data_IF_587306864603
#
_entry.id   IF_587306864603
#
_cell.length_a   1.000
_cell.length_b   1.000
_cell.length_c   1.000
_cell.angle_alpha   90.00
_cell.angle_beta   90.00
_cell.angle_gamma   90.00
#
_symmetry.space_group_name_H-M   'P 1'
#
loop_
_entity.id
_entity.type
_entity.pdbx_description
1 polymer ?
#
# COMPACT_ATOMS: atom_id res chain seq x y z
N UNK A 1 -21.19 -14.19 3.09
CA UNK A 1 -20.11 -14.06 1.97
C UNK A 1 -18.65 -13.05 2.34
N UNK A 2 -18.80 -12.42 2.83
CA UNK A 2 -17.20 -11.14 2.92
C UNK A 2 -16.23 -11.58 3.84
N UNK A 3 -16.44 -12.42 4.32
CA UNK A 3 -15.10 -12.79 5.36
C UNK A 3 -13.91 -13.59 4.97
N UNK A 4 -14.49 -14.78 3.96
CA UNK A 4 -13.48 -14.96 3.25
C UNK A 4 -12.87 -14.34 1.97
N UNK A 5 -13.39 -13.74 1.41
CA UNK A 5 -12.70 -12.58 0.22
C UNK A 5 -11.77 -11.72 1.02
N UNK A 6 -12.51 -11.24 2.49
CA UNK A 6 -11.54 -9.89 2.72
C UNK A 6 -9.86 -10.86 3.69
N UNK A 7 -10.23 -11.93 4.42
CA UNK A 7 -9.42 -13.01 4.56
C UNK A 7 -8.46 -13.53 3.41
N UNK A 8 -8.83 -13.42 2.12
CA UNK A 8 -7.68 -13.76 0.96
C UNK A 8 -7.04 -13.08 0.75
N UNK A 9 -7.97 -11.20 0.13
CA UNK A 9 -7.28 -10.56 0.47
C UNK A 9 -5.80 -10.02 1.82
N UNK A 10 -6.15 -10.37 2.95
CA UNK A 10 -5.03 -9.84 4.08
C UNK A 10 -4.39 -10.90 3.92
N UNK A 11 -4.46 -12.63 3.69
CA UNK A 11 -3.69 -13.43 3.32
C UNK A 11 -2.52 -12.72 2.43
N UNK A 12 -3.00 -12.69 1.00
CA UNK A 12 -2.55 -12.30 -0.07
C UNK A 12 -1.67 -11.14 0.01
N UNK A 13 -1.93 -10.16 0.98
CA UNK A 13 -1.19 -8.79 1.30
C UNK A 13 0.19 -9.50 2.33
N UNK A 14 -0.39 -10.59 3.12
CA UNK A 14 0.91 -11.27 3.76
C UNK A 14 2.15 -11.40 2.33
N UNK A 15 1.46 -12.28 1.61
CA UNK A 15 2.42 -12.78 0.77
C UNK A 15 3.48 -11.87 -0.44
N UNK A 16 2.85 -10.67 -0.16
CA UNK A 16 3.38 -9.48 -1.08
C UNK A 16 4.75 -8.81 -0.43
N UNK A 17 4.90 -8.82 0.95
CA UNK A 17 5.92 -8.48 1.55
C UNK A 17 7.16 -8.39 0.67
N UNK A 18 7.10 -9.53 -0.27
CA UNK A 18 8.66 -9.86 -1.20
C UNK A 18 8.25 -9.27 -2.47
N UNK A 19 7.25 -8.83 -2.43
CA UNK A 19 6.56 -8.18 -3.96
C UNK A 19 7.76 -7.15 -4.46
N UNK A 20 8.14 -7.30 -5.85
CA UNK A 20 9.11 -5.73 -6.36
C UNK A 20 8.58 -5.39 -7.48
N UNK A 21 7.55 -5.83 -8.27
CA UNK A 21 7.05 -6.26 -9.14
C UNK A 21 5.77 -4.50 -8.88
N UNK A 22 5.80 -3.06 -9.60
CA UNK A 22 5.71 -1.94 -9.82
C UNK A 22 4.02 -2.18 -10.27
N UNK A 23 3.52 -2.92 -11.10
CA UNK A 23 2.31 -3.35 -11.29
C UNK A 23 1.46 -4.17 -10.49
N UNK A 24 2.19 -5.23 -9.51
CA UNK A 24 1.71 -5.56 -8.33
C UNK A 24 1.45 -4.90 -7.35
N UNK A 25 2.03 -3.96 -7.14
CA UNK A 25 1.73 -2.56 -6.43
C UNK A 25 0.63 -1.58 -6.49
N UNK A 26 0.61 -1.01 -7.66
CA UNK A 26 -0.15 -0.39 -8.62
C UNK A 26 -1.31 -0.72 -8.38
N UNK A 27 -1.66 -1.82 -8.83
CA UNK A 27 -3.18 -2.73 -8.40
C UNK A 27 -3.67 -2.55 -7.21
N UNK A 28 -2.93 -3.33 -5.98
CA UNK A 28 -2.89 -3.08 -4.50
C UNK A 28 -3.27 -1.79 -4.00
N UNK A 29 -2.78 -0.65 -4.52
CA UNK A 29 -2.94 0.62 -3.78
C UNK A 29 -4.40 1.12 -4.71
N UNK A 30 -4.99 0.56 -6.01
CA UNK A 30 -5.80 1.66 -7.02
C UNK A 30 -7.31 0.32 -6.17
N UNK A 31 -6.74 -0.76 -5.76
CA UNK A 31 -7.81 -1.57 -4.86
C UNK A 31 -8.34 -0.89 -3.70
N UNK A 32 -7.39 -0.88 -2.80
CA UNK A 32 -7.34 -0.40 -1.46
C UNK A 32 -8.19 0.98 -1.59
N UNK A 33 -7.55 1.67 -2.24
CA UNK A 33 -7.82 3.41 -2.51
C UNK A 33 -9.55 3.14 -2.85
N UNK A 34 -10.00 2.32 -3.97
CA UNK A 34 -11.37 1.45 -3.90
C UNK A 34 -12.51 1.84 -2.66
N UNK A 35 -11.54 1.08 -2.02
CA UNK A 35 -11.85 0.87 -0.72
C UNK A 35 -11.85 1.33 0.27
N UNK A 36 -11.06 2.33 0.51
CA UNK A 36 -11.65 3.10 1.15
C UNK A 36 -12.12 4.45 0.83
N UNK A 37 -12.25 4.46 -0.76
CA UNK A 37 -13.35 5.73 -0.98
C UNK A 37 -15.18 5.43 -0.41
N UNK A 38 -15.69 3.67 -0.32
CA UNK A 38 -16.37 3.51 0.00
C UNK A 38 -17.05 3.65 1.64
N UNK A 39 -15.97 3.83 2.16
CA UNK A 39 -16.19 4.00 3.82
C UNK A 39 -15.82 4.93 4.03
N UNK A 40 -15.18 6.33 3.55
CA UNK A 40 -14.97 7.80 3.53
C UNK A 40 -16.84 7.81 4.24
N UNK A 41 -16.49 8.88 5.08
CA UNK A 41 -17.82 9.82 5.86
C UNK A 41 -18.52 8.42 6.73
N UNK A 42 -18.36 7.34 6.29
CA UNK A 42 -19.30 6.43 7.14
C UNK A 42 -19.14 5.80 8.36
N UNK A 43 -17.69 5.34 8.47
CA UNK A 43 -17.47 4.79 9.70
C UNK A 43 -15.96 5.25 9.71
N UNK A 44 -15.72 5.75 10.88
CA UNK A 44 -14.60 6.43 11.48
C UNK A 44 -13.12 5.38 12.14
N UNK A 45 -14.29 3.81 12.38
CA UNK A 45 -13.19 2.99 13.28
C UNK A 45 -12.74 2.10 11.94
N UNK A 46 -13.20 2.14 10.83
CA UNK A 46 -13.31 1.60 9.62
C UNK A 46 -12.50 1.82 8.52
N UNK A 47 -12.22 3.51 8.84
CA UNK A 47 -11.76 4.37 8.09
C UNK A 47 -9.90 4.36 8.40
N UNK A 48 -10.32 4.15 10.01
CA UNK A 48 -8.83 4.44 10.30
C UNK A 48 -8.24 2.47 10.69
N UNK A 49 -8.95 1.64 10.49
CA UNK A 49 -8.27 0.13 9.90
C UNK A 49 -8.07 -0.05 8.70
N UNK A 50 -8.68 0.65 7.89
CA UNK A 50 -7.81 0.89 6.61
C UNK A 50 -7.25 1.73 6.13
N UNK A 51 -6.73 2.87 7.58
CA UNK A 51 -5.42 3.52 7.01
C UNK A 51 -4.02 3.00 7.26
N UNK A 52 -4.35 2.18 8.67
CA UNK A 52 -3.51 1.37 9.40
C UNK A 52 -2.76 0.12 8.51
N UNK A 53 -3.90 -0.21 7.90
CA UNK A 53 -3.40 -1.48 6.74
C UNK A 53 -2.79 -1.03 5.45
N UNK A 54 -3.14 0.02 4.95
CA UNK A 54 -2.16 0.85 3.93
C UNK A 54 -0.83 1.41 4.90
N UNK A 55 -0.44 1.36 6.27
CA UNK A 55 0.60 1.73 6.73
C UNK A 55 1.44 0.61 6.89
N UNK A 56 0.76 -0.55 7.15
CA UNK A 56 1.50 -1.61 7.15
C UNK A 56 2.14 -2.05 5.94
N UNK A 57 1.24 -2.04 4.98
CA UNK A 57 1.62 -2.49 3.38
C UNK A 57 2.78 -1.82 2.68
N UNK A 58 2.48 -0.32 2.93
CA UNK A 58 3.90 0.53 2.11
C UNK A 58 5.12 1.15 2.73
N UNK A 59 4.89 0.94 4.31
CA UNK A 59 6.11 0.87 5.14
C UNK A 59 7.38 -0.12 4.97
N UNK A 60 7.27 -1.18 4.75
CA UNK A 60 8.37 -1.76 4.17
C UNK A 60 8.72 -1.90 2.92
N UNK A 61 8.16 -1.36 1.98
CA UNK A 61 8.62 -0.75 0.66
C UNK A 61 8.97 0.57 0.27
N UNK A 62 8.62 1.18 1.46
CA UNK A 62 9.48 2.49 1.63
C UNK A 62 10.89 2.32 1.97
N UNK A 63 10.86 1.36 3.43
CA UNK A 63 12.28 1.27 4.10
C UNK A 63 13.15 0.20 3.49
N UNK A 64 12.56 -0.54 2.25
CA UNK A 64 13.46 -1.04 1.32
C UNK A 64 13.66 -0.40 0.17
N UNK A 65 13.37 0.42 -0.36
CA UNK A 65 13.97 1.42 -1.39
C UNK A 65 14.56 2.32 -0.99
N UNK A 66 14.26 3.28 0.30
CA UNK A 66 14.46 4.41 0.90
C UNK A 66 13.95 5.57 0.42
N UNK A 67 14.29 7.10 0.67
CA UNK A 67 13.34 8.37 -0.07
C UNK A 67 14.61 8.45 -1.20
N UNK A 68 15.67 8.43 -0.88
CA UNK A 68 16.68 8.95 -2.30
C UNK A 68 16.75 7.57 -3.45
N UNK A 69 16.70 8.37 -4.74
CA UNK A 69 16.45 7.91 -6.03
C UNK A 69 17.91 7.50 -6.68
N UNK A 70 18.51 6.53 -6.83
CA UNK A 70 20.00 6.06 -7.22
C UNK A 70 20.03 6.39 -8.33
N UNK A 71 20.98 6.61 -8.79
CA UNK A 71 21.47 7.32 -10.27
C UNK A 71 21.23 5.59 -11.55
N UNK A 72 21.43 5.04 -11.10
CA UNK A 72 21.08 3.02 -11.40
C UNK A 72 20.13 3.01 -11.48
N UNK A 73 18.66 3.28 -11.13
CA UNK A 73 17.41 2.90 -10.37
C UNK A 73 16.90 2.61 -11.98
N UNK A 74 16.00 1.42 -11.86
CA UNK A 74 15.05 1.24 -13.18
C UNK A 74 13.49 1.93 -13.11
N UNK A 75 13.24 2.43 -13.90
CA UNK A 75 12.19 3.20 -14.34
C UNK A 75 10.54 2.51 -13.50
N UNK A 76 11.09 1.71 -13.49
CA UNK A 76 9.63 0.78 -12.56
C UNK A 76 9.97 0.56 -11.08
N UNK A 77 11.15 0.34 -10.91
CA UNK A 77 11.44 0.50 -9.19
C UNK A 77 11.14 2.61 -8.54
N UNK A 78 12.07 3.46 -9.67
CA UNK A 78 11.88 4.06 -9.53
C UNK A 78 9.93 4.91 -9.31
N UNK A 79 9.10 4.62 -10.22
CA UNK A 79 7.58 4.42 -10.19
C UNK A 79 7.20 3.63 -8.93
N UNK A 80 7.72 2.55 -8.51
CA UNK A 80 7.31 2.02 -7.31
C UNK A 80 7.70 2.32 -6.00
N UNK A 81 8.81 3.08 -6.01
CA UNK A 81 9.15 4.10 -4.65
C UNK A 81 8.19 5.28 -4.44
N UNK A 82 8.30 5.90 -5.34
CA UNK A 82 6.92 6.93 -5.82
C UNK A 82 5.53 6.84 -5.15
N UNK A 83 5.15 5.33 -5.84
CA UNK A 83 3.57 5.33 -5.26
C UNK A 83 3.77 4.45 -3.75
N UNK A 84 5.16 3.71 -2.96
CA UNK A 84 4.92 3.83 -1.95
C UNK A 84 4.96 4.66 -0.89
N UNK A 85 5.96 5.73 -0.99
CA UNK A 85 6.06 7.08 -0.46
C UNK A 85 4.92 7.87 -0.75
N UNK A 86 4.08 8.19 -1.63
CA UNK A 86 2.52 8.93 -1.47
C UNK A 86 1.47 7.74 -0.49
N UNK A 87 1.75 6.57 -1.26
CA UNK A 87 0.49 5.63 0.00
C UNK A 87 0.84 5.84 1.62
N UNK A 88 2.19 5.20 1.76
CA UNK A 88 2.84 5.81 3.04
C UNK A 88 2.61 6.92 3.71
N UNK A 89 2.58 8.22 3.26
CA UNK A 89 2.42 9.60 3.76
C UNK A 89 0.89 9.90 3.68
N UNK A 90 -0.09 9.16 2.79
CA UNK A 90 -1.27 9.35 2.79
C UNK A 90 -1.99 8.83 4.63
N UNK A 91 -1.37 7.74 4.76
CA UNK A 91 -1.53 6.76 5.84
C UNK A 91 -0.88 7.63 7.29
N UNK A 92 -0.31 8.47 6.78
CA UNK A 92 0.46 9.38 7.98
C UNK A 92 1.80 8.79 8.50
N UNK A 93 2.46 7.88 8.11
CA UNK A 93 3.77 7.78 7.99
C UNK A 93 5.07 9.09 6.92
N UNK A 94 6.26 8.96 8.19
CA UNK A 94 6.57 10.08 8.00
C UNK A 94 8.27 9.75 8.09
N UNK A 95 9.25 10.39 7.66
CA UNK A 95 10.57 10.25 7.68
C UNK A 95 11.26 9.71 9.09
#
# INVERSE_FOLDING_TARGET
>A
AGVSETSALLELLGHYQNEKEFIVWAEVASQLGHVRSLWHGQNTEVESSLKRLQAKLFTPVVERLGWEVPESEDMLTCQLRSLAISRAGQAGVER
#
